data_IF_587213804951
#
_entry.id   IF_587213804951
#
_cell.length_a   1.000
_cell.length_b   1.000
_cell.length_c   1.000
_cell.angle_alpha   90.00
_cell.angle_beta   90.00
_cell.angle_gamma   90.00
#
_symmetry.space_group_name_H-M   'P 1'
#
loop_
_entity.id
_entity.type
_entity.pdbx_description
1 polymer ?
#
# COMPACT_ATOMS: atom_id res chain seq x y z
N UNK A 1 -28.13 -15.54 3.61
CA UNK A 1 -27.99 -14.62 2.29
C UNK A 1 -27.72 -13.46 2.94
N UNK A 2 -28.50 -12.23 3.89
CA UNK A 2 -28.44 -11.16 4.06
C UNK A 2 -27.90 -11.14 5.18
N UNK A 3 -27.75 -12.18 6.21
CA UNK A 3 -26.94 -12.30 7.07
C UNK A 3 -25.19 -12.49 7.24
N UNK A 4 -25.32 -12.81 5.83
CA UNK A 4 -23.76 -13.37 5.90
C UNK A 4 -23.31 -12.25 5.84
N UNK A 5 -23.66 -10.75 4.50
CA UNK A 5 -23.46 -9.52 3.76
C UNK A 5 -23.31 -8.51 5.17
N UNK A 6 -24.37 -8.79 6.32
CA UNK A 6 -24.30 -7.95 7.04
C UNK A 6 -23.11 -8.23 8.50
N UNK A 7 -22.54 -9.04 8.35
CA UNK A 7 -21.04 -9.84 8.79
C UNK A 7 -20.39 -9.53 8.57
N UNK A 8 -19.94 -8.93 7.24
CA UNK A 8 -19.09 -8.76 6.59
C UNK A 8 -19.00 -7.07 6.95
N UNK A 9 -19.87 -6.19 6.52
CA UNK A 9 -19.22 -5.08 6.98
C UNK A 9 -19.27 -4.65 8.67
N UNK A 10 -19.31 -5.57 9.87
CA UNK A 10 -19.45 -5.36 11.00
C UNK A 10 -18.13 -5.66 11.03
N UNK A 11 -17.28 -6.75 10.73
CA UNK A 11 -16.00 -6.63 10.99
C UNK A 11 -15.44 -5.85 10.25
N UNK A 12 -15.80 -5.14 9.59
CA UNK A 12 -14.83 -3.73 8.94
C UNK A 12 -14.61 -3.94 7.63
N UNK A 13 -15.23 -4.86 6.75
CA UNK A 13 -14.51 -5.01 5.09
C UNK A 13 -15.72 -4.69 4.44
N UNK A 14 -16.14 -3.15 4.72
CA UNK A 14 -16.49 -2.61 4.20
C UNK A 14 -16.65 -2.08 2.50
N UNK A 15 -15.73 -2.15 2.25
CA UNK A 15 -15.44 -2.30 0.40
C UNK A 15 -16.03 -3.22 -0.09
N UNK A 16 -15.89 -5.06 0.94
CA UNK A 16 -16.16 -5.93 0.36
C UNK A 16 -17.82 -5.99 0.58
N UNK A 17 -18.34 -5.33 1.40
CA UNK A 17 -19.83 -5.17 1.65
C UNK A 17 -20.43 -4.39 0.42
N UNK A 18 -20.13 -3.52 0.46
CA UNK A 18 -20.72 -2.32 -0.51
C UNK A 18 -20.43 -2.92 -2.53
N UNK A 19 -18.87 -3.47 -2.69
CA UNK A 19 -18.83 -4.79 -3.79
C UNK A 19 -20.01 -5.54 -3.95
N UNK A 20 -19.86 -6.02 -3.23
CA UNK A 20 -21.48 -7.34 -3.24
C UNK A 20 -22.55 -6.41 -3.89
N UNK A 21 -23.11 -5.75 -2.84
CA UNK A 21 -24.32 -4.83 -3.24
C UNK A 21 -24.20 -4.31 -4.99
N UNK A 22 -23.44 -3.98 -5.44
CA UNK A 22 -22.73 -3.42 -7.02
C UNK A 22 -23.10 -4.35 -7.16
N UNK A 23 -22.28 -5.55 -7.03
CA UNK A 23 -22.47 -6.96 -7.93
C UNK A 23 -24.02 -7.30 -7.71
N UNK A 24 -24.35 -7.68 -6.82
CA UNK A 24 -26.22 -8.12 -6.74
C UNK A 24 -26.86 -6.96 -7.54
N UNK A 25 -26.85 -6.12 -7.56
CA UNK A 25 -27.71 -4.55 -8.42
C UNK A 25 -27.52 -5.23 -10.01
N UNK A 26 -26.30 -5.95 -10.33
CA UNK A 26 -25.59 -6.42 -11.50
C UNK A 26 -26.13 -7.44 -12.37
N UNK A 27 -27.39 -8.29 -11.70
CA UNK A 27 -27.43 -9.74 -11.98
C UNK A 27 -26.07 -10.37 -11.69
N UNK A 28 -25.86 -11.56 -11.08
CA UNK A 28 -24.89 -12.07 -10.08
C UNK A 28 -24.37 -12.71 -11.59
N UNK A 29 -22.89 -12.60 -12.28
CA UNK A 29 -22.40 -13.38 -13.22
C UNK A 29 -21.12 -13.88 -12.91
N UNK A 30 -21.08 -14.84 -12.55
CA UNK A 30 -20.28 -14.76 -11.64
C UNK A 30 -18.47 -15.75 -12.58
N UNK A 31 -18.42 -15.77 -13.73
CA UNK A 31 -17.35 -15.86 -14.76
C UNK A 31 -16.71 -14.17 -14.91
N UNK A 32 -17.63 -13.32 -14.93
CA UNK A 32 -17.35 -11.66 -15.05
C UNK A 32 -16.60 -11.41 -13.86
N UNK A 33 -17.03 -11.81 -12.70
CA UNK A 33 -15.99 -11.32 -11.33
C UNK A 33 -14.92 -12.04 -11.34
N UNK A 34 -15.19 -13.35 -11.57
CA UNK A 34 -13.84 -14.20 -11.88
C UNK A 34 -12.68 -13.47 -12.31
N UNK A 35 -13.28 -12.90 -13.73
CA UNK A 35 -12.48 -12.39 -14.96
C UNK A 35 -11.94 -10.72 -14.60
N UNK A 36 -12.70 -10.71 -13.63
CA UNK A 36 -12.34 -8.54 -13.63
C UNK A 36 -11.38 -9.12 -12.42
N UNK A 37 -11.38 -10.02 -11.19
CA UNK A 37 -10.50 -10.47 -10.01
C UNK A 37 -8.91 -10.09 -10.77
N UNK A 38 -8.84 -11.09 -11.91
CA UNK A 38 -7.92 -12.12 -12.42
C UNK A 38 -6.92 -10.38 -12.93
N UNK A 39 -7.67 -9.79 -13.64
CA UNK A 39 -7.46 -8.59 -14.46
C UNK A 39 -7.00 -7.65 -13.15
N UNK A 40 -7.37 -7.41 -12.30
CA UNK A 40 -7.09 -6.27 -10.87
C UNK A 40 -6.04 -7.34 -10.53
N UNK A 41 -5.93 -8.30 -10.52
CA UNK A 41 -4.52 -8.88 -9.71
C UNK A 41 -3.27 -8.95 -10.46
N UNK A 42 -3.45 -9.00 -12.21
CA UNK A 42 -2.35 -8.73 -13.42
C UNK A 42 -2.18 -6.97 -12.52
N UNK A 43 -2.78 -6.22 -12.53
CA UNK A 43 -3.01 -4.45 -12.50
C UNK A 43 -2.08 -4.56 -11.08
N UNK A 44 -2.16 -5.24 -10.41
CA UNK A 44 -1.87 -5.04 -9.27
C UNK A 44 -0.15 -5.64 -9.28
N UNK A 45 -0.15 -6.93 -10.15
CA UNK A 45 1.67 -7.21 -10.22
C UNK A 45 2.76 -6.25 -10.66
N UNK A 46 1.37 -5.73 -11.88
CA UNK A 46 2.26 -4.18 -12.62
C UNK A 46 2.80 -3.55 -11.89
N UNK A 47 1.78 -2.81 -10.86
CA UNK A 47 1.89 -1.71 -9.76
C UNK A 47 2.88 -2.21 -9.08
N UNK A 48 3.09 -3.33 -8.43
CA UNK A 48 4.25 -3.80 -7.70
C UNK A 48 5.18 -4.03 -8.60
N UNK A 49 5.75 -4.28 -10.03
CA UNK A 49 7.00 -4.46 -10.53
C UNK A 49 7.38 -3.31 -10.90
N UNK A 50 6.39 -1.91 -11.20
CA UNK A 50 6.89 -0.94 -10.94
C UNK A 50 7.14 -0.28 -9.99
N UNK A 51 6.71 -0.01 -8.53
CA UNK A 51 7.32 0.11 -7.33
C UNK A 51 8.25 0.06 -7.22
N UNK A 52 9.03 -1.71 -7.36
CA UNK A 52 10.41 -2.21 -6.94
C UNK A 52 11.23 -1.63 -8.44
N UNK A 53 10.83 -1.47 -9.71
CA UNK A 53 11.85 -0.69 -10.73
C UNK A 53 11.93 0.90 -10.63
N UNK A 54 11.07 1.12 -9.63
CA UNK A 54 10.97 2.53 -8.95
C UNK A 54 12.25 3.15 -7.90
N UNK A 55 12.96 1.75 -7.40
CA UNK A 55 13.73 1.58 -6.07
C UNK A 55 15.35 1.19 -6.75
N UNK A 56 14.98 -0.23 -7.49
CA UNK A 56 16.35 -1.24 -7.96
C UNK A 56 16.49 -0.02 -9.49
N UNK A 57 15.66 0.50 -10.43
CA UNK A 57 16.10 0.68 -11.59
C UNK A 57 16.94 -0.30 -12.32
N UNK A 58 17.71 0.09 -13.33
CA UNK A 58 18.48 -0.75 -13.93
C UNK A 58 19.57 -1.87 -13.30
N UNK A 59 19.70 -1.63 -12.05
CA UNK A 59 20.24 -2.96 -11.46
C UNK A 59 19.91 -4.36 -11.07
N UNK A 60 18.82 -4.40 -11.76
CA UNK A 60 17.88 -5.95 -11.74
C UNK A 60 17.26 -5.97 -13.13
N UNK A 61 17.43 -6.75 -14.42
CA UNK A 61 16.98 -6.95 -15.93
C UNK A 61 15.52 -6.69 -15.81
N UNK A 62 15.05 -6.79 -16.58
CA UNK A 62 13.51 -5.98 -17.35
C UNK A 62 12.53 -7.47 -16.95
N UNK A 63 13.31 -8.65 -16.95
CA UNK A 63 13.50 -10.12 -16.45
C UNK A 63 12.61 -10.48 -15.56
N UNK A 64 13.47 -9.89 -14.45
CA UNK A 64 13.81 -10.27 -13.22
C UNK A 64 12.21 -9.09 -12.56
N UNK A 65 11.94 -8.51 -13.09
CA UNK A 65 10.36 -7.66 -13.17
C UNK A 65 9.21 -8.42 -13.68
N UNK A 66 9.50 -9.17 -14.82
CA UNK A 66 8.59 -10.25 -15.64
C UNK A 66 8.02 -11.02 -14.56
N UNK A 67 9.50 -11.98 -14.26
CA UNK A 67 9.45 -13.14 -13.18
C UNK A 67 8.90 -12.84 -12.08
N UNK A 68 9.08 -11.49 -11.27
CA UNK A 68 8.25 -11.35 -10.29
C UNK A 68 6.72 -10.94 -10.66
N UNK A 69 6.52 -10.85 -11.42
CA UNK A 69 4.71 -10.49 -11.96
C UNK A 69 4.27 -11.92 -12.36
N UNK A 70 4.71 -12.45 -12.51
CA UNK A 70 4.64 -14.14 -13.15
C UNK A 70 4.37 -14.85 -11.85
N UNK A 71 5.59 -14.60 -10.92
CA UNK A 71 5.24 -15.66 -9.48
C UNK A 71 4.55 -15.22 -8.63
N UNK A 72 3.77 -13.86 -8.56
CA UNK A 72 3.17 -13.10 -7.81
C UNK A 72 1.40 -13.74 -8.52
N UNK A 73 1.17 -13.76 -9.26
CA UNK A 73 -0.24 -13.75 -10.23
C UNK A 73 -0.24 -15.27 -9.81
N UNK A 74 0.82 -16.43 -10.35
CA UNK A 74 0.82 -17.73 -10.37
C UNK A 74 0.89 -18.31 -8.34
N UNK A 75 1.12 -17.30 -7.59
CA UNK A 75 1.16 -18.00 -6.23
C UNK A 75 0.15 -18.78 -5.45
N UNK A 76 0.57 -19.86 -5.29
CA UNK A 76 -0.49 -21.10 -4.72
C UNK A 76 -2.10 -20.65 -3.75
N UNK A 77 -1.42 -19.56 -2.83
CA UNK A 77 -1.66 -19.05 -1.77
C UNK A 77 -2.82 -18.31 -2.62
N UNK A 78 -2.59 -17.19 -3.99
CA UNK A 78 -3.91 -16.20 -4.52
C UNK A 78 -4.71 -17.76 -5.25
N UNK A 79 -4.45 -18.67 -4.97
CA UNK A 79 -5.64 -19.80 -5.74
C UNK A 79 -6.38 -20.21 -5.06
N UNK A 80 -6.06 -20.40 -3.48
CA UNK A 80 -7.10 -20.40 -2.52
C UNK A 80 -7.98 -19.37 -2.25
N UNK A 81 -7.96 -18.27 -2.63
CA UNK A 81 -8.60 -16.82 -2.98
C UNK A 81 -9.62 -16.89 -3.52
N UNK A 82 -9.43 -17.89 -4.55
CA UNK A 82 -10.54 -17.59 -5.62
C UNK A 82 -11.41 -18.95 -4.96
N UNK A 83 -11.40 -19.78 -4.23
CA UNK A 83 -12.55 -20.41 -3.22
C UNK A 83 -13.42 -19.94 -2.71
N UNK A 84 -13.01 -18.84 -2.33
CA UNK A 84 -13.94 -17.78 -1.69
C UNK A 84 -14.53 -16.43 -2.64
N UNK A 85 -15.36 -16.64 -1.92
CA UNK A 85 -16.38 -15.72 -2.69
C UNK A 85 -16.43 -13.99 -2.74
N UNK A 86 -14.75 -13.75 -1.94
CA UNK A 86 -14.33 -12.63 -1.29
C UNK A 86 -13.10 -12.21 -2.75
N UNK A 87 -12.75 -13.12 -3.52
CA UNK A 87 -11.37 -12.87 -4.83
C UNK A 87 -11.57 -11.16 -5.03
N UNK A 88 -12.39 -10.65 -5.50
CA UNK A 88 -12.79 -9.22 -6.17
C UNK A 88 -11.71 -8.48 -4.97
N UNK A 89 -12.46 -8.77 -3.68
CA UNK A 89 -11.86 -7.76 -3.05
C UNK A 89 -10.46 -7.65 -2.26
N UNK A 90 -9.78 -9.39 -2.65
CA UNK A 90 -8.69 -8.96 -2.17
C UNK A 90 -7.37 -8.64 -3.36
N UNK A 91 -8.13 -8.70 -4.69
CA UNK A 91 -6.92 -8.24 -5.79
C UNK A 91 -7.68 -6.49 -5.38
N UNK A 92 -8.37 -6.41 -5.02
CA UNK A 92 -8.93 -4.79 -4.91
C UNK A 92 -7.61 -4.48 -3.53
N UNK A 93 -7.82 -5.26 -2.66
CA UNK A 93 -6.52 -4.81 -1.64
C UNK A 93 -5.33 -4.51 -1.59
N UNK A 94 -4.52 -5.74 -2.90
CA UNK A 94 -3.52 -5.96 -3.06
C UNK A 94 -2.99 -4.33 -4.09
N UNK A 95 -4.05 -4.27 -5.17
CA UNK A 95 -3.77 -3.21 -6.28
C UNK A 95 -3.53 -1.96 -5.42
N UNK A 96 -4.85 -1.78 -4.08
CA UNK A 96 -4.81 -0.64 -3.90
C UNK A 96 -3.42 -0.02 -2.70
N UNK A 97 -3.26 -1.51 -1.76
CA UNK A 97 -1.63 -1.26 -1.35
C UNK A 97 -0.86 -1.08 -2.01
N UNK A 98 -0.81 -1.43 -3.29
CA UNK A 98 0.23 -1.25 -4.06
C UNK A 98 0.14 0.46 -4.68
N UNK A 99 -0.62 0.79 -5.28
CA UNK A 99 -0.59 2.23 -5.45
C UNK A 99 -0.36 3.19 -4.03
N UNK A 100 -0.94 2.48 -2.60
CA UNK A 100 -0.49 3.68 -1.21
C UNK A 100 0.79 3.78 -1.53
N UNK A 101 1.33 2.49 -1.92
CA UNK A 101 3.08 2.57 -1.33
C UNK A 101 3.44 3.93 -2.69
N UNK A 102 3.17 3.57 -4.11
CA UNK A 102 3.78 4.28 -4.46
C UNK A 102 3.25 5.83 -4.77
N UNK A 103 1.92 6.16 -4.31
CA UNK A 103 1.81 7.80 -3.53
C UNK A 103 2.79 7.96 -2.90
N UNK A 104 3.08 6.92 -1.20
CA UNK A 104 4.00 7.23 0.01
C UNK A 104 5.53 7.24 -1.03
N UNK A 105 6.29 6.63 -1.92
CA UNK A 105 7.26 6.61 -2.57
C UNK A 105 7.28 8.52 -3.41
N UNK A 106 6.23 8.33 -4.33
CA UNK A 106 6.56 9.88 -4.98
C UNK A 106 6.69 10.90 -3.80
N UNK A 107 5.83 11.08 -2.28
CA UNK A 107 5.66 11.72 -1.63
C UNK A 107 7.39 11.72 -1.15
N UNK A 108 8.15 10.80 -1.05
CA UNK A 108 9.55 10.92 -0.18
C UNK A 108 10.46 11.55 -1.64
N UNK A 109 10.52 11.36 -2.38
CA UNK A 109 10.95 11.79 -3.61
C UNK A 109 11.04 13.12 -3.80
N UNK A 110 9.78 14.25 -3.58
CA UNK A 110 8.83 15.77 -3.79
C UNK A 110 9.56 16.00 -2.42
N UNK A 111 9.47 15.43 -1.25
CA UNK A 111 10.51 15.89 -0.55
C UNK A 111 11.87 16.14 -0.07
N UNK A 112 12.38 15.23 -1.20
CA UNK A 112 14.02 15.33 -1.25
C UNK A 112 14.41 15.86 -2.46
N UNK A 113 13.80 16.12 -3.42
CA UNK A 113 14.07 17.30 -4.42
C UNK A 113 13.67 18.75 -3.23
N UNK A 114 12.79 19.05 -2.71
CA UNK A 114 12.69 20.33 -2.04
C UNK A 114 13.60 20.41 -1.49
N UNK A 115 14.26 19.56 -0.55
CA UNK A 115 15.46 20.00 0.55
C UNK A 115 16.89 20.40 -0.60
N UNK A 116 16.98 19.78 -1.76
CA UNK A 116 18.03 19.58 -2.64
C UNK A 116 18.06 21.16 -3.37
N UNK A 117 16.96 21.74 -3.60
CA UNK A 117 16.54 22.93 -4.15
C UNK A 117 16.70 24.03 -3.74
N UNK A 118 17.01 24.18 -2.33
CA UNK A 118 16.75 24.94 -1.00
C UNK A 118 17.66 26.21 -0.71
N UNK A 119 18.22 26.75 -1.94
CA UNK A 119 18.44 28.01 -2.30
C UNK A 119 17.88 29.39 -2.09
N UNK A 120 16.43 28.73 -2.55
CA UNK A 120 15.31 29.65 -2.52
C UNK A 120 13.90 29.52 -1.79
N UNK A 121 13.02 30.04 -0.91
CA UNK A 121 11.92 30.08 -0.29
C UNK A 121 11.30 28.84 -1.07
N UNK A 122 10.93 28.52 -1.97
CA UNK A 122 9.59 28.09 -2.09
C UNK A 122 8.68 27.37 -1.13
N UNK A 123 7.38 27.90 -1.53
CA UNK A 123 6.13 27.31 -0.59
C UNK A 123 6.35 25.75 -1.14
N UNK A 124 5.66 25.40 0.10
CA UNK A 124 5.20 23.66 0.21
C UNK A 124 4.65 23.44 -1.07
N UNK A 125 4.94 23.04 -1.78
CA UNK A 125 4.39 22.67 -3.41
C UNK A 125 2.82 21.83 -2.71
N UNK A 126 1.38 22.12 -3.31
CA UNK A 126 0.49 21.61 -2.86
C UNK A 126 0.85 20.13 -3.18
N UNK A 127 1.09 19.93 -3.94
CA UNK A 127 1.21 17.82 -4.83
C UNK A 127 1.83 16.90 -3.34
N UNK A 128 2.68 17.83 -2.59
CA UNK A 128 3.27 16.82 -1.55
C UNK A 128 2.19 16.27 -0.38
N UNK A 129 1.46 17.31 0.00
CA UNK A 129 0.20 16.93 0.90
C UNK A 129 -0.87 16.08 0.09
N UNK A 130 -1.02 16.58 -1.57
CA UNK A 130 -2.10 15.49 -2.40
C UNK A 130 -1.61 14.18 -2.12
N UNK A 131 -0.50 13.06 -2.18
CA UNK A 131 0.47 12.60 -2.59
C UNK A 131 0.29 11.87 -1.21
N UNK A 132 0.17 12.18 -0.05
CA UNK A 132 0.05 11.53 0.98
C UNK A 132 -1.19 10.98 1.64
N UNK A 133 -2.22 12.31 1.01
CA UNK A 133 -3.49 12.13 1.51
C UNK A 133 -4.05 10.77 0.60
N UNK A 134 -3.50 10.70 -0.81
CA UNK A 134 -4.08 9.88 -1.37
C UNK A 134 -3.04 8.51 -1.05
N UNK A 135 -2.30 8.63 -0.61
CA UNK A 135 -1.53 6.88 -0.30
C UNK A 135 -2.51 6.70 1.25
N UNK A 136 -3.01 7.70 1.73
CA UNK A 136 -3.87 7.51 2.90
C UNK A 136 -5.00 6.67 2.97
N UNK A 137 -5.65 7.30 1.55
CA UNK A 137 -7.10 6.80 0.79
C UNK A 137 -7.20 5.82 0.49
N UNK A 138 -5.78 5.58 -0.19
CA UNK A 138 -5.52 3.74 -0.58
C UNK A 138 -5.36 3.36 -0.11
N UNK A 139 -4.81 2.99 1.28
CA UNK A 139 -4.41 2.32 2.31
C UNK A 139 -5.61 1.90 2.92
N UNK A 140 -6.70 3.31 3.38
CA UNK A 140 -7.87 2.58 4.08
C UNK A 140 -8.73 2.03 2.85
N UNK A 141 -9.00 2.44 1.28
CA UNK A 141 -9.76 1.20 0.76
C UNK A 141 -9.17 -0.34 1.03
N UNK A 142 -7.89 -0.40 0.73
CA UNK A 142 -7.13 -1.66 1.20
C UNK A 142 -7.36 -2.37 2.40
N UNK A 143 -7.23 -1.90 3.54
CA UNK A 143 -8.14 -2.30 4.95
C UNK A 143 -9.06 -2.26 4.85
N UNK A 144 -10.25 -1.79 4.31
CA UNK A 144 -11.43 -2.00 3.80
C UNK A 144 -11.95 -3.20 3.26
N UNK A 145 -11.22 -3.83 2.51
CA UNK A 145 -11.04 -4.96 2.49
C UNK A 145 -10.83 -5.99 2.91
N UNK A 146 -9.67 -5.98 3.22
CA UNK A 146 -9.42 -6.92 4.47
C UNK A 146 -8.05 -6.12 5.81
N UNK A 147 -7.84 -6.63 6.58
CA UNK A 147 -7.24 -6.04 7.87
C UNK A 147 -6.01 -6.43 7.76
N UNK A 148 -5.62 -7.66 7.32
CA UNK A 148 -4.40 -8.23 7.01
C UNK A 148 -3.21 -7.42 5.72
N UNK A 149 -4.11 -6.27 4.70
CA UNK A 149 -3.12 -5.42 3.91
C UNK A 149 -2.48 -4.43 4.68
N UNK A 150 -3.06 -4.09 6.01
CA UNK A 150 -2.45 -3.58 6.76
C UNK A 150 -0.68 -3.54 7.04
N UNK A 151 -0.51 -5.43 7.88
CA UNK A 151 0.69 -5.76 7.94
C UNK A 151 1.62 -6.02 6.48
N UNK A 152 0.84 -5.82 5.03
CA UNK A 152 1.25 -6.15 3.86
C UNK A 152 2.10 -4.75 3.29
N UNK A 153 1.12 -3.82 3.91
CA UNK A 153 1.53 -2.44 3.13
C UNK A 153 2.76 -2.00 4.59
N UNK A 154 2.96 -2.22 5.26
CA UNK A 154 3.93 -1.90 6.53
C UNK A 154 5.18 -2.93 6.28
N UNK A 155 4.56 -4.24 5.88
CA UNK A 155 6.00 -4.47 5.29
C UNK A 155 7.06 -4.30 4.13
N UNK A 156 5.88 -3.83 3.37
CA UNK A 156 5.96 -3.18 1.79
C UNK A 156 6.98 -1.85 2.20
N UNK A 157 6.17 -0.98 3.12
CA UNK A 157 7.41 0.06 3.36
C UNK A 157 8.67 -0.43 3.90
N UNK A 158 8.70 -1.16 4.88
CA UNK A 158 10.01 -1.30 5.38
C UNK A 158 11.12 -1.97 4.25
N UNK A 159 10.48 -3.16 3.29
CA UNK A 159 11.14 -3.21 2.08
C UNK A 159 11.76 -2.34 1.35
N UNK A 160 10.50 -0.88 1.07
CA UNK A 160 11.25 -0.15 0.39
C UNK A 160 12.38 1.06 0.88
N UNK A 161 12.22 1.03 2.47
CA UNK A 161 13.14 1.56 3.06
C UNK A 161 14.85 0.99 3.10
N UNK A 162 14.58 -0.58 3.32
CA UNK A 162 15.88 -1.39 3.00
C UNK A 162 16.77 -1.66 1.53
N UNK A 163 15.51 -1.38 1.07
CA UNK A 163 15.98 -1.57 -1.02
C UNK A 163 16.72 -0.04 -1.37
N UNK A 164 16.04 1.33 -0.41
CA UNK A 164 17.09 2.39 -0.33
C UNK A 164 18.43 2.30 0.05
N UNK A 165 18.21 1.85 1.51
CA UNK A 165 19.52 1.77 2.14
C UNK A 165 20.98 0.63 0.88
N UNK A 166 20.49 -0.38 1.09
CA UNK A 166 20.97 -1.19 -0.08
C UNK A 166 21.95 -0.48 -1.35
N UNK A 167 20.79 0.04 -1.98
CA UNK A 167 20.49 0.99 -2.92
C UNK A 167 22.06 1.55 -2.93
N UNK A 168 22.07 2.93 -2.00
CA UNK A 168 23.25 3.83 -1.31
C UNK A 168 24.36 3.37 -1.30
N UNK A 169 24.68 2.06 -0.40
CA UNK A 169 25.80 1.53 0.26
C UNK A 169 26.67 1.27 -1.51
N UNK A 170 26.09 0.48 -2.48
CA UNK A 170 26.91 0.07 -3.35
C UNK A 170 27.11 0.77 -4.17
N UNK A 171 26.44 2.35 -4.85
CA UNK A 171 27.16 3.40 -4.99
C UNK A 171 28.24 3.95 -4.62
N UNK A 172 28.43 4.37 -3.25
CA UNK A 172 29.28 4.16 -2.11
C UNK A 172 30.96 3.28 -2.35
N UNK A 173 30.46 2.21 -2.31
CA UNK A 173 31.31 1.49 -2.94
C UNK A 173 32.10 1.35 -4.26
N UNK A 174 31.32 1.61 -5.10
CA UNK A 174 31.63 1.73 -6.83
C UNK A 174 32.49 2.94 -7.09
N UNK A 175 32.23 4.13 -6.12
CA UNK A 175 32.73 5.26 -6.39
C UNK A 175 34.45 5.48 -6.10
N UNK A 176 34.56 4.32 -4.87
CA UNK A 176 35.64 4.24 -3.81
C UNK A 176 36.79 3.45 -4.89
N UNK A 177 36.58 2.95 -5.91
CA UNK A 177 37.72 2.19 -6.58
C UNK A 177 38.12 3.06 -7.71
N UNK A 178 37.90 4.31 -8.43
CA UNK A 178 38.32 5.04 -9.13
C UNK A 178 38.86 6.43 -8.53
N UNK A 179 38.83 7.11 -7.62
CA UNK A 179 39.75 7.71 -7.32
C UNK A 179 40.94 7.27 -5.88
N UNK A 180 42.08 7.14 -6.55
CA UNK A 180 43.25 7.06 -5.69
C UNK A 180 43.71 8.33 -5.66
N UNK A 181 44.62 8.73 -4.42
CA UNK A 181 44.91 9.50 -4.22
C UNK A 181 44.48 11.52 -4.23
N UNK A 182 44.70 11.77 -2.92
CA UNK A 182 44.25 13.18 -2.61
C UNK A 182 43.13 14.20 -2.63
N UNK A 183 42.41 14.29 -1.83
CA UNK A 183 42.45 15.42 -0.70
C UNK A 183 41.40 14.86 0.98
N UNK A 184 41.79 14.67 1.72
CA UNK A 184 41.33 15.46 3.22
C UNK A 184 39.76 14.84 3.60
N UNK A 185 40.21 14.36 4.92
CA UNK A 185 38.97 13.51 5.11
C UNK A 185 38.20 14.76 6.10
N UNK A 186 37.55 15.51 5.09
CA UNK A 186 36.35 16.36 6.10
C UNK A 186 34.66 16.40 5.42
N UNK A 187 33.77 16.23 6.05
CA UNK A 187 32.63 15.68 5.60
C UNK A 187 31.81 14.64 5.57
N UNK A 188 32.06 13.30 6.33
CA UNK A 188 31.61 11.95 6.59
C UNK A 188 30.25 12.05 7.46
N UNK A 189 30.47 12.92 8.69
CA UNK A 189 29.44 13.32 9.58
C UNK A 189 28.53 13.68 9.25
N UNK A 190 28.26 14.63 8.69
CA UNK A 190 27.19 15.08 8.37
C UNK A 190 25.93 15.02 7.49
N UNK A 191 26.69 13.96 6.31
CA UNK A 191 26.12 12.92 5.53
C UNK A 191 24.87 12.09 5.71
N UNK A 192 25.64 11.72 7.10
CA UNK A 192 24.74 10.67 7.98
C UNK A 192 23.70 10.95 8.45
N UNK A 193 23.93 11.93 9.54
CA UNK A 193 22.48 12.66 10.37
C UNK A 193 21.85 13.30 9.31
N UNK A 194 21.98 13.58 8.19
CA UNK A 194 20.76 13.92 7.30
C UNK A 194 20.13 13.08 6.47
N UNK A 195 20.19 11.83 6.68
CA UNK A 195 19.62 10.39 5.94
C UNK A 195 18.84 10.03 7.26
N UNK A 196 19.44 10.03 8.32
CA UNK A 196 18.57 9.70 8.92
C UNK A 196 17.61 10.40 9.47
N UNK A 197 17.69 11.54 9.61
CA UNK A 197 16.09 12.50 9.76
C UNK A 197 15.32 12.22 7.94
N UNK A 198 15.64 11.65 6.73
CA UNK A 198 14.79 11.26 6.04
C UNK A 198 13.98 9.86 6.40
N UNK A 199 14.67 9.09 6.83
CA UNK A 199 14.02 7.76 7.39
C UNK A 199 12.91 8.00 8.64
N UNK A 200 13.06 9.01 9.45
CA UNK A 200 12.21 8.59 9.91
C UNK A 200 11.34 10.21 10.04
N UNK A 201 11.27 10.76 8.73
CA UNK A 201 10.01 11.40 8.36
C UNK A 201 9.13 10.68 7.26
N UNK A 202 9.84 9.56 6.69
CA UNK A 202 8.88 8.86 6.02
C UNK A 202 8.58 7.61 7.25
N UNK A 203 9.02 7.21 8.43
CA UNK A 203 8.09 6.36 9.20
C UNK A 203 7.04 6.90 10.01
N UNK A 204 7.48 8.50 10.07
CA UNK A 204 6.38 9.59 10.78
C UNK A 204 5.25 9.85 9.73
N UNK A 205 5.05 9.88 8.78
CA UNK A 205 4.43 9.80 7.19
C UNK A 205 3.24 8.81 7.44
N UNK A 206 4.43 7.50 7.37
CA UNK A 206 3.39 6.10 7.02
C UNK A 206 2.56 6.02 8.12
N UNK A 207 3.21 6.48 9.77
CA UNK A 207 2.51 6.01 10.60
C UNK A 207 1.09 6.97 11.00
N UNK A 208 1.48 8.72 10.40
CA UNK A 208 -0.01 8.97 10.16
C UNK A 208 -0.89 9.17 9.04
N UNK A 209 -0.01 8.39 8.30
CA UNK A 209 -1.11 7.74 6.66
C UNK A 209 -1.57 6.22 7.34
N UNK A 210 -1.21 5.58 8.19
CA UNK A 210 -1.54 4.56 8.83
C UNK A 210 -3.06 5.02 9.83
N UNK A 211 -2.82 5.49 10.81
CA UNK A 211 -3.42 6.14 11.71
C UNK A 211 -4.99 6.88 11.45
N UNK A 212 -4.64 7.77 9.68
CA UNK A 212 -6.06 8.31 9.44
C UNK A 212 -6.78 6.78 8.73
N UNK A 213 -5.80 6.50 7.94
CA UNK A 213 -6.58 5.20 7.46
C UNK A 213 -7.42 4.24 8.82
N UNK A 214 -6.91 3.68 10.11
CA UNK A 214 -7.94 3.34 11.05
C UNK A 214 -8.77 3.93 11.24
N UNK A 215 -8.51 5.64 11.49
CA UNK A 215 -9.66 6.84 12.21
C UNK A 215 -10.84 6.41 10.83
N UNK A 216 -10.60 6.63 9.39
CA UNK A 216 -11.40 6.57 8.58
C UNK A 216 -12.03 5.26 8.50
N UNK A 217 -11.74 3.86 8.90
CA UNK A 217 -11.91 3.04 8.27
C UNK A 217 -13.36 2.68 9.96
N UNK A 218 -12.60 3.47 11.08
CA UNK A 218 -13.30 2.81 12.27
C UNK A 218 -14.61 4.16 12.10
N UNK A 219 -14.61 5.08 11.02
CA UNK A 219 -15.68 5.80 11.18
C UNK A 219 -17.04 5.31 9.97
N UNK A 220 -16.00 4.45 9.26
CA UNK A 220 -16.54 3.81 7.60
C UNK A 220 -17.66 2.95 8.25
N UNK A 221 -17.12 2.22 9.35
CA UNK A 221 -17.69 0.41 9.81
C UNK A 221 -19.10 1.73 10.69
N UNK A 222 -19.03 2.93 11.76
CA UNK A 222 -20.25 3.24 11.84
C UNK A 222 -21.34 3.85 11.22
N UNK A 223 -20.82 4.46 9.69
CA UNK A 223 -21.59 4.93 8.82
C UNK A 223 -22.55 3.81 8.36
N UNK A 224 -21.39 2.59 8.08
CA UNK A 224 -22.33 1.56 7.20
C UNK A 224 -23.45 1.03 7.79
N UNK A 225 -22.91 0.67 9.48
CA UNK A 225 -23.46 0.32 9.94
C UNK A 225 -25.18 0.62 10.40
N UNK A 226 -25.17 2.24 10.21
CA UNK A 226 -26.28 2.79 10.26
C UNK A 226 -27.28 3.20 9.19
N UNK A 227 -26.47 3.52 8.09
CA UNK A 227 -27.19 3.52 6.82
C UNK A 227 -27.77 2.45 6.20
N UNK A 228 -27.36 1.08 6.74
CA UNK A 228 -27.79 -0.08 6.08
C UNK A 228 -29.08 -0.65 7.33
N UNK A 229 -29.03 0.08 9.10
CA UNK A 229 -29.20 -0.62 9.54
C UNK A 229 -29.60 -1.73 10.30
N UNK A 230 -27.97 -2.45 10.17
CA UNK A 230 -27.24 -3.26 10.78
C UNK A 230 -27.02 -3.41 12.03
N UNK A 231 -28.00 -2.43 13.07
CA UNK A 231 -27.41 -2.22 14.18
C UNK A 231 -27.92 -3.45 14.95
N UNK A 232 -29.01 -4.45 14.57
CA UNK A 232 -29.81 -5.61 15.40
C UNK A 232 -28.96 -6.27 15.28
N UNK A 233 -27.66 -6.27 13.66
CA UNK A 233 -26.82 -7.98 13.93
C UNK A 233 -26.13 -7.57 14.89
N UNK A 234 -25.24 -6.81 15.39
CA UNK A 234 -24.25 -6.55 16.71
C UNK A 234 -24.65 -7.18 17.87
N UNK A 235 -26.19 -6.99 18.33
CA UNK A 235 -26.55 -7.20 19.14
C UNK A 235 -26.41 -9.52 18.92
N UNK A 236 -27.01 -9.80 18.06
CA UNK A 236 -26.63 -11.02 17.68
C UNK A 236 -25.49 -11.81 18.00
N UNK A 237 -24.37 -11.21 16.81
CA UNK A 237 -23.35 -11.18 17.16
C UNK A 237 -22.51 -11.40 18.43
N UNK A 238 -22.64 -10.30 19.04
CA UNK A 238 -22.44 -10.97 20.62
C UNK A 238 -23.29 -11.89 21.52
N UNK A 239 -24.00 -11.89 21.25
CA UNK A 239 -24.79 -12.92 22.18
C UNK A 239 -24.50 -14.10 21.98
N UNK A 240 -24.20 -14.58 20.35
CA UNK A 240 -23.58 -15.79 19.78
C UNK A 240 -21.88 -15.84 20.37
N UNK A 241 -21.06 -15.16 20.48
CA UNK A 241 -20.01 -15.38 20.91
C UNK A 241 -19.97 -15.49 22.80
N UNK A 242 -20.85 -15.34 23.60
CA UNK A 242 -20.74 -15.57 24.82
C UNK A 242 -21.30 -16.47 25.03
N UNK A 243 -22.13 -17.77 24.07
CA UNK A 243 -22.33 -18.89 24.49
C UNK A 243 -21.93 -20.26 23.49
#
# INVERSE_FOLDING_TARGET
YYFEEGLIAIVGRWVLFLLNKVISLAEFAPFVTDFAAVLLLIAAAIVWSALFYSVFGEKIPMTGYAYFAAVFVSCPLISEVFTYFLHNGIAIGYLSCAVSLCCMREWQLSIRKQRKGSGLREKPDCPAVTKLAAAAVFLWIAMGCYESFMILWLAGLVLLLLAERIGMETVHCSGRTKKSEKSRPENSTVKHCGMEAGIFAVLAAGAAAALLAILLRSLMIVVVTKVFHLEYLQGEAVQRSVT
#
